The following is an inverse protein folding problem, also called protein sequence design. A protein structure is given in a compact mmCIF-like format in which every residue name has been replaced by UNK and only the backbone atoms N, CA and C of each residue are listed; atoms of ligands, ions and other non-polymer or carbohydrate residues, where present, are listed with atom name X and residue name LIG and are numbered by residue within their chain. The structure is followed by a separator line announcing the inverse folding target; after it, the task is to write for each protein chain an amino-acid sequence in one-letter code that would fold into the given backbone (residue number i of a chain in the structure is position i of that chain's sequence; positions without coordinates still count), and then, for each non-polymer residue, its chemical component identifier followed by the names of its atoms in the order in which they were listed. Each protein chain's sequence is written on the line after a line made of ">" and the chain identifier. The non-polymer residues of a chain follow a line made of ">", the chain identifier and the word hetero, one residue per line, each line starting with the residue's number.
data_IF_520289400799
#
_entry.id   IF_520289400799
#
_cell.length_a   1.000
_cell.length_b   1.000
_cell.length_c   1.000
_cell.angle_alpha   90.00
_cell.angle_beta   90.00
_cell.angle_gamma   90.00
#
_symmetry.space_group_name_H-M   'P 1'
#
loop_
_entity.id
_entity.type
_entity.pdbx_description
1 polymer ?
#
# COMPACT_ATOMS: atom_id res chain seq x y z
N UNK A 1 11.64 11.89 13.05
CA UNK A 1 11.40 10.78 13.50
C UNK A 1 10.71 9.84 12.28
N UNK A 2 11.38 8.45 12.01
CA UNK A 2 11.04 7.77 11.22
C UNK A 2 9.49 7.16 10.84
N UNK A 3 9.09 6.93 11.82
CA UNK A 3 7.60 6.38 12.20
C UNK A 3 6.57 7.80 12.80
N UNK A 4 5.34 7.11 12.61
CA UNK A 4 4.29 7.80 13.20
C UNK A 4 3.12 6.58 13.34
N UNK A 5 2.15 6.90 14.12
CA UNK A 5 1.13 5.79 14.21
C UNK A 5 -0.21 7.06 14.16
N UNK A 6 -1.43 6.62 13.10
CA UNK A 6 -2.12 7.24 12.55
C UNK A 6 -3.45 7.06 13.73
N UNK A 7 -3.75 7.32 14.01
CA UNK A 7 -5.23 6.87 14.34
C UNK A 7 -6.93 8.22 14.30
N UNK A 8 -7.71 7.57 14.64
CA UNK A 8 -8.91 8.75 15.07
C UNK A 8 -8.30 9.75 15.97
N UNK A 9 -8.17 10.90 15.40
CA UNK A 9 -7.89 12.10 16.43
C UNK A 9 -6.28 12.14 16.67
N UNK A 10 -5.44 11.04 16.67
CA UNK A 10 -4.08 10.68 17.11
C UNK A 10 -3.23 10.52 15.62
N UNK A 11 -2.11 11.35 15.91
CA UNK A 11 -1.05 11.20 15.29
C UNK A 11 0.38 11.70 15.93
N UNK A 12 0.76 10.67 16.79
CA UNK A 12 2.17 10.00 17.88
C UNK A 12 3.31 10.04 16.62
N UNK A 13 4.56 10.65 17.05
CA UNK A 13 5.85 10.15 16.00
C UNK A 13 5.71 8.82 17.11
N UNK A 14 6.57 7.83 16.48
CA UNK A 14 7.29 6.55 17.14
C UNK A 14 8.41 6.83 16.55
N UNK A 15 9.56 5.95 17.83
CA UNK A 15 10.81 5.29 17.47
C UNK A 15 11.08 3.83 16.75
N UNK A 16 11.96 3.80 16.19
CA UNK A 16 12.21 2.38 15.81
C UNK A 16 11.45 1.18 16.60
N UNK A 17 11.66 1.54 18.38
CA UNK A 17 11.98 0.23 19.33
C UNK A 17 10.36 0.39 20.16
N UNK A 18 9.93 1.54 19.78
CA UNK A 18 8.30 1.98 19.95
C UNK A 18 7.49 0.77 18.79
N UNK A 19 7.97 1.25 17.53
CA UNK A 19 7.11 0.37 16.49
C UNK A 19 7.51 -0.81 16.50
N UNK A 20 8.38 -1.33 17.15
CA UNK A 20 8.58 -3.19 17.19
C UNK A 20 8.09 -3.86 18.08
N UNK A 21 7.60 -3.05 19.27
CA UNK A 21 7.38 -3.64 20.25
C UNK A 21 5.56 -4.48 20.31
N UNK A 22 5.43 -5.33 20.89
CA UNK A 22 4.64 -6.31 21.18
C UNK A 22 3.52 -5.54 21.70
N UNK A 23 2.56 -5.12 20.99
CA UNK A 23 0.94 -4.51 21.56
C UNK A 23 1.03 -3.66 20.97
N UNK A 24 2.09 -3.17 20.40
CA UNK A 24 2.00 -1.30 19.95
C UNK A 24 0.25 -1.32 19.45
N UNK A 25 -0.12 -1.95 18.44
CA UNK A 25 -1.39 -2.01 17.38
C UNK A 25 -2.23 -3.12 18.37
N UNK A 26 -3.51 -2.60 18.51
CA UNK A 26 -4.92 -3.24 19.63
C UNK A 26 -5.59 -4.18 18.25
N UNK A 27 -5.90 -5.05 18.84
CA UNK A 27 -6.20 -6.13 17.49
C UNK A 27 -7.55 -5.40 17.11
N UNK A 28 -8.14 -5.70 16.15
CA UNK A 28 -9.27 -4.76 16.18
C UNK A 28 -10.53 -5.07 17.02
N UNK A 29 -11.40 -4.22 16.72
CA UNK A 29 -12.54 -4.84 17.82
C UNK A 29 -13.37 -4.99 16.79
N UNK A 30 -14.36 -5.97 17.56
CA UNK A 30 -16.17 -6.52 16.50
C UNK A 30 -16.77 -5.56 17.10
N UNK A 31 -17.10 -4.98 15.22
CA UNK A 31 -18.50 -3.69 14.85
C UNK A 31 -19.32 -4.50 15.02
N UNK A 32 -20.58 -4.38 15.12
CA UNK A 32 -21.99 -4.57 14.56
C UNK A 32 -22.09 -4.34 13.60
N UNK A 33 -22.52 -4.72 12.89
CA UNK A 33 -23.23 -4.64 10.90
C UNK A 33 -24.05 -3.68 10.91
N UNK A 34 -23.83 -2.92 10.16
CA UNK A 34 -24.94 -1.67 9.93
C UNK A 34 -26.24 -2.43 9.26
N UNK A 35 -26.75 -1.93 8.76
CA UNK A 35 -28.42 -2.41 8.37
C UNK A 35 -27.97 -2.47 6.87
N UNK A 36 -29.34 -3.57 5.88
CA UNK A 36 -28.43 -3.57 4.60
C UNK A 36 -29.46 -2.33 3.98
N UNK A 37 -28.85 -1.80 2.69
CA UNK A 37 -28.90 -1.11 1.74
C UNK A 37 -29.36 -1.96 0.18
N UNK A 38 -30.31 -1.97 -0.59
CA UNK A 38 -31.05 -2.09 -1.59
C UNK A 38 -29.44 -1.72 -3.22
N UNK A 39 -29.69 -2.57 -3.48
CA UNK A 39 -28.70 -2.46 -4.84
C UNK A 39 -29.76 -2.16 -5.90
N UNK A 40 -29.28 -1.60 -7.09
CA UNK A 40 -29.65 -1.25 -8.34
C UNK A 40 -28.47 -1.67 -9.70
N UNK A 41 -29.13 -2.03 -10.74
CA UNK A 41 -28.00 -2.48 -11.70
C UNK A 41 -28.05 -2.25 -12.98
N UNK A 42 -26.97 -2.23 -13.64
CA UNK A 42 -26.44 -2.33 -14.96
C UNK A 42 -25.09 -2.25 -15.35
N UNK A 43 -24.15 -2.89 -16.24
CA UNK A 43 -24.54 -3.34 -17.35
C UNK A 43 -23.21 -3.55 -18.24
N UNK A 44 -22.34 -4.36 -18.71
CA UNK A 44 -21.24 -4.13 -19.90
C UNK A 44 -22.03 -4.89 -21.14
N UNK A 45 -21.22 -4.73 -22.37
CA UNK A 45 -20.16 -5.26 -23.18
C UNK A 45 -19.71 -5.34 -24.15
N UNK A 46 -18.33 -5.92 -24.42
CA UNK A 46 -17.62 -6.61 -25.63
C UNK A 46 -17.33 -4.86 -27.18
N UNK A 47 -16.23 -5.13 -27.61
CA UNK A 47 -15.17 -6.10 -28.53
C UNK A 47 -13.90 -5.88 -28.86
N UNK A 48 -13.34 -6.48 -29.72
CA UNK A 48 -12.34 -7.13 -30.11
C UNK A 48 -11.70 -6.40 -31.46
N UNK A 49 -9.98 -6.17 -31.55
CA UNK A 49 -8.99 -6.53 -32.76
C UNK A 49 -8.28 -5.70 -33.21
N UNK A 50 -6.65 -6.48 -33.61
CA UNK A 50 -5.95 -6.84 -34.30
C UNK A 50 -5.42 -5.61 -35.44
N UNK A 51 -4.09 -5.40 -35.81
CA UNK A 51 -3.15 -6.11 -36.12
C UNK A 51 -1.55 -5.51 -36.70
N UNK A 52 -0.80 -5.98 -36.56
CA UNK A 52 0.51 -5.08 -37.11
C UNK A 52 1.55 -4.40 -37.40
N UNK A 53 2.47 -4.25 -37.51
CA UNK A 53 3.61 -4.49 -37.59
C UNK A 53 5.19 -3.93 -38.26
N UNK A 54 6.35 -3.66 -37.47
CA UNK A 54 7.53 -3.78 -38.66
C UNK A 54 8.83 -2.31 -38.49
N UNK A 55 9.72 -2.37 -37.77
CA UNK A 55 11.12 -2.52 -38.18
C UNK A 55 12.05 -2.48 -37.24
N UNK A 56 12.38 -3.50 -36.77
CA UNK A 56 13.90 -3.70 -35.79
C UNK A 56 15.40 -3.71 -35.91
N UNK A 57 15.37 -2.58 -37.02
CA UNK A 57 17.22 -2.09 -37.02
C UNK A 57 17.80 -0.81 -36.46
N UNK A 58 16.18 0.10 -36.20
CA UNK A 58 16.50 1.81 -35.76
C UNK A 58 16.55 1.79 -34.43
N UNK A 59 16.22 0.74 -33.62
CA UNK A 59 16.17 0.18 -31.94
C UNK A 59 17.85 0.33 -31.58
N UNK A 60 18.46 -0.61 -32.12
CA UNK A 60 19.88 -1.12 -32.07
C UNK A 60 20.87 -0.24 -32.01
N UNK A 61 21.14 1.16 -32.58
CA UNK A 61 21.48 2.38 -32.70
C UNK A 61 21.17 2.99 -31.55
N UNK A 62 19.90 3.68 -31.82
CA UNK A 62 19.68 4.37 -30.43
C UNK A 62 19.76 3.60 -28.87
N UNK A 63 20.09 2.45 -28.67
CA UNK A 63 20.30 1.51 -27.87
C UNK A 63 21.89 1.76 -27.52
N UNK A 64 23.05 1.96 -28.94
CA UNK A 64 24.10 1.87 -28.31
C UNK A 64 24.34 3.78 -28.25
N UNK A 65 23.81 4.46 -28.33
CA UNK A 65 23.86 6.06 -28.16
C UNK A 65 23.83 6.26 -27.06
N UNK A 66 22.60 5.47 -26.47
CA UNK A 66 22.05 5.85 -24.92
C UNK A 66 22.74 5.25 -24.16
N UNK A 67 23.50 4.12 -24.39
CA UNK A 67 24.45 3.31 -23.74
C UNK A 67 26.11 4.32 -23.33
N UNK A 68 26.20 5.48 -23.79
CA UNK A 68 26.78 6.22 -23.69
C UNK A 68 27.35 6.85 -22.76
N UNK A 69 26.07 7.55 -22.01
CA UNK A 69 26.15 8.24 -20.85
C UNK A 69 25.68 7.41 -19.77
N UNK A 70 26.03 8.40 -18.67
CA UNK A 70 26.09 7.91 -17.30
C UNK A 70 26.37 6.20 -16.40
N UNK A 71 27.54 5.98 -16.50
CA UNK A 71 28.15 4.79 -15.72
C UNK A 71 27.62 5.31 -13.96
N UNK A 72 25.85 5.25 -13.93
CA UNK A 72 25.38 5.23 -12.69
C UNK A 72 26.01 3.81 -12.23
N UNK A 73 26.81 3.52 -11.13
CA UNK A 73 26.89 2.74 -10.04
C UNK A 73 24.89 2.48 -10.04
N UNK A 74 24.82 1.02 -9.54
CA UNK A 74 23.72 0.60 -8.99
C UNK A 74 23.22 1.35 -7.86
N UNK A 75 23.11 2.74 -7.66
CA UNK A 75 22.83 3.10 -6.02
C UNK A 75 22.13 2.02 -5.14
N UNK A 76 22.79 1.63 -4.41
CA UNK A 76 21.85 0.76 -3.61
C UNK A 76 20.55 1.55 -2.86
N UNK A 77 19.49 1.00 -3.17
CA UNK A 77 18.05 1.12 -3.13
C UNK A 77 18.20 1.06 -1.20
N UNK A 78 18.05 2.52 -0.82
CA UNK A 78 18.07 2.53 1.38
C UNK A 78 16.90 2.96 1.73
N UNK A 79 15.81 4.12 1.06
CA UNK A 79 14.92 4.73 1.58
C UNK A 79 13.31 4.42 0.59
N UNK A 80 12.45 4.30 1.54
CA UNK A 80 10.97 4.03 0.97
C UNK A 80 10.63 4.55 -0.43
N UNK A 81 10.84 5.92 -0.56
CA UNK A 81 10.24 6.38 -1.73
C UNK A 81 10.71 5.61 -3.23
N UNK A 82 11.88 5.13 -2.75
CA UNK A 82 12.76 4.27 -4.36
C UNK A 82 11.69 2.89 -4.01
N UNK A 83 11.07 2.16 -3.58
CA UNK A 83 10.56 0.63 -3.53
C UNK A 83 9.24 1.32 -3.28
N UNK A 84 8.67 2.35 -3.11
CA UNK A 84 6.97 2.54 -2.71
C UNK A 84 6.49 2.34 -4.00
N UNK A 85 4.96 1.32 -4.20
CA UNK A 85 4.01 2.14 -5.51
C UNK A 85 3.23 3.30 -4.61
N UNK A 86 4.10 3.92 -6.30
CA UNK A 86 3.26 5.17 -6.49
C UNK A 86 2.63 6.16 -7.44
N UNK A 87 1.14 6.49 -7.55
CA UNK A 87 0.41 7.02 -6.28
C UNK A 87 0.21 5.88 -5.36
N UNK A 88 -0.20 6.45 -4.41
CA UNK A 88 -1.15 5.37 -3.41
C UNK A 88 -2.29 5.51 -4.11
N UNK A 89 -2.55 4.30 -3.78
CA UNK A 89 -4.52 4.05 -4.16
C UNK A 89 -4.74 3.90 -2.71
N UNK A 90 -6.13 4.82 -2.49
CA UNK A 90 -6.59 5.23 -1.06
C UNK A 90 -8.09 5.28 -1.56
N UNK A 91 -8.57 4.80 -0.16
CA UNK A 91 -10.15 4.69 -0.46
C UNK A 91 -10.79 5.80 0.70
N UNK A 92 -12.04 6.19 0.84
CA UNK A 92 -12.93 6.86 2.02
C UNK A 92 -13.69 5.85 2.95
N UNK A 93 -13.61 6.01 4.13
CA UNK A 93 -13.76 5.35 5.39
C UNK A 93 -15.51 4.81 4.82
N UNK A 94 -16.38 5.67 3.97
CA UNK A 94 -17.36 5.85 4.17
C UNK A 94 -18.03 4.67 2.78
N UNK A 95 -16.54 4.60 1.79
CA UNK A 95 -16.88 4.20 0.49
C UNK A 95 -17.24 2.57 0.68
N UNK A 96 -17.71 1.76 0.06
CA UNK A 96 -17.84 -0.25 0.10
C UNK A 96 -17.14 -0.67 0.67
N UNK A 97 -16.97 -1.60 1.10
CA UNK A 97 -15.75 -3.42 1.08
C UNK A 97 -16.11 -3.66 -0.55
N UNK A 98 -17.52 -3.86 -1.44
CA UNK A 98 -17.23 -4.26 -2.81
C UNK A 98 -16.29 -3.32 -3.60
N UNK A 99 -16.50 -2.03 -3.31
CA UNK A 99 -15.44 -1.29 -4.15
C UNK A 99 -13.60 -1.35 -3.75
N UNK A 100 -13.64 -1.47 -2.25
CA UNK A 100 -12.71 -1.77 -1.88
C UNK A 100 -12.00 -2.87 -2.97
N UNK A 101 -12.41 -4.28 -2.19
CA UNK A 101 -11.85 -5.81 -3.08
C UNK A 101 -12.03 -5.30 -4.63
N UNK A 102 -12.90 -4.81 -5.05
CA UNK A 102 -13.06 -4.53 -7.20
C UNK A 102 -11.75 -3.49 -7.53
N UNK A 103 -11.24 -1.98 -6.36
CA UNK A 103 -9.56 -1.88 -6.39
C UNK A 103 -8.71 -2.62 -6.37
N UNK A 104 -8.38 -3.71 -5.21
CA UNK A 104 -8.09 -4.40 -5.27
C UNK A 104 -7.32 -4.85 -6.22
N UNK A 105 -8.23 -6.05 -6.81
CA UNK A 105 -8.40 -6.59 -7.41
C UNK A 105 -7.93 -6.28 -9.10
N UNK A 106 -8.41 -5.21 -9.32
CA UNK A 106 -8.20 -4.38 -10.66
C UNK A 106 -6.57 -3.80 -10.34
N UNK A 107 -6.11 -3.35 -9.87
CA UNK A 107 -4.71 -3.09 -9.45
C UNK A 107 -4.13 -3.88 -9.08
N UNK A 108 -4.57 -5.46 -8.54
CA UNK A 108 -3.56 -6.41 -8.20
C UNK A 108 -2.65 -5.68 -6.84
N UNK A 109 -3.51 -5.07 -6.19
CA UNK A 109 -2.49 -4.53 -4.50
C UNK A 109 -3.44 -5.08 -3.76
N UNK A 110 -3.17 -5.27 -2.22
CA UNK A 110 -3.60 -6.00 -1.38
C UNK A 110 -3.73 -5.21 -0.10
N UNK A 111 -3.50 -3.93 0.06
CA UNK A 111 -3.58 -2.98 0.84
C UNK A 111 -4.24 -1.91 0.25
N UNK A 112 -5.09 -1.18 0.94
CA UNK A 112 -5.75 0.17 0.77
C UNK A 112 -5.64 1.06 1.67
N UNK A 113 -4.92 2.34 2.28
CA UNK A 113 -4.58 3.32 2.75
C UNK A 113 -6.48 3.62 2.78
N UNK A 114 -6.79 4.04 4.16
CA UNK A 114 -8.49 4.47 4.31
C UNK A 114 -8.30 5.71 4.82
N UNK A 115 -8.78 6.71 3.98
CA UNK A 115 -9.29 8.37 4.28
C UNK A 115 -10.08 8.95 5.23
N UNK A 116 -10.28 9.27 6.18
CA UNK A 116 -11.18 10.15 6.88
C UNK A 116 -12.21 11.05 5.78
N UNK A 117 -12.68 11.71 6.64
CA UNK A 117 -13.14 13.14 6.06
C UNK A 117 -12.52 14.21 6.07
N UNK A 118 -11.58 14.13 6.72
CA UNK A 118 -10.55 15.78 7.22
C UNK A 118 -9.44 15.62 6.32
N UNK A 119 -9.49 14.49 5.22
CA UNK A 119 -8.45 14.07 4.63
C UNK A 119 -6.83 13.23 5.09
N UNK A 120 -7.02 13.07 6.44
CA UNK A 120 -5.98 12.20 7.21
C UNK A 120 -6.37 10.70 6.92
N UNK A 121 -5.18 10.13 6.87
CA UNK A 121 -5.02 8.51 7.11
C UNK A 121 -5.93 8.23 8.40
N UNK A 122 -6.83 7.30 8.50
CA UNK A 122 -7.51 6.87 9.86
C UNK A 122 -7.22 5.27 10.21
N UNK A 123 -7.39 4.78 8.88
CA UNK A 123 -7.19 2.80 8.82
C UNK A 123 -6.69 2.25 7.71
N UNK A 124 -6.20 1.46 7.60
CA UNK A 124 -6.02 0.57 6.46
C UNK A 124 -6.63 -0.84 6.48
N UNK A 125 -7.32 -1.07 5.45
CA UNK A 125 -8.04 -2.37 4.57
C UNK A 125 -6.97 -2.71 4.02
N UNK A 126 -6.89 -4.52 4.36
CA UNK A 126 -6.32 -5.27 3.15
C UNK A 126 -7.24 -6.66 2.61
N UNK A 127 -6.96 -6.92 1.27
CA UNK A 127 -7.85 -8.44 1.13
C UNK A 127 -7.93 -9.48 2.10
N UNK A 128 -6.67 -9.50 2.77
CA UNK A 128 -6.96 -10.34 4.02
C UNK A 128 -7.92 -9.94 5.20
N UNK A 129 -8.41 -8.72 5.35
CA UNK A 129 -9.00 -8.83 6.07
C UNK A 129 -10.73 -8.54 5.68
N UNK A 130 -10.86 -8.10 4.08
CA UNK A 130 -12.16 -8.66 3.52
C UNK A 130 -12.75 -10.04 3.69
N UNK A 131 -10.98 -11.01 3.33
CA UNK A 131 -11.47 -12.33 3.22
C UNK A 131 -12.26 -13.19 4.83
N UNK A 132 -11.50 -12.68 5.66
CA UNK A 132 -11.51 -13.08 7.20
C UNK A 132 -12.93 -12.47 7.18
N UNK A 133 -13.58 -11.34 6.96
CA UNK A 133 -15.28 -11.50 6.88
C UNK A 133 -16.18 -11.66 6.18
N UNK A 134 -15.80 -12.36 5.64
CA UNK A 134 -16.89 -12.62 4.42
C UNK A 134 -17.65 -14.05 4.94
N UNK A 135 -17.05 -14.61 6.36
CA UNK A 135 -17.63 -15.90 6.76
C UNK A 135 -18.53 -15.53 7.90
N UNK A 136 -18.29 -14.17 7.91
CA UNK A 136 -19.02 -13.55 9.66
C UNK A 136 -20.63 -12.60 8.48
N UNK A 137 -20.04 -11.87 7.45
CA UNK A 137 -21.62 -11.44 7.32
C UNK A 137 -21.80 -11.57 5.35
N UNK A 138 -23.41 -11.68 5.24
CA UNK A 138 -23.68 -12.08 4.06
C UNK A 138 -23.33 -10.77 2.64
N UNK A 139 -24.14 -9.96 3.60
CA UNK A 139 -23.94 -8.66 2.97
C UNK A 139 -22.59 -7.51 2.73
N UNK A 140 -21.36 -8.29 3.21
CA UNK A 140 -20.04 -7.62 3.51
C UNK A 140 -19.75 -6.43 2.42
N UNK A 141 -20.59 -6.88 0.86
CA UNK A 141 -20.01 -6.45 -0.50
C UNK A 141 -20.56 -4.68 0.01
N UNK A 142 -21.69 -4.73 0.39
CA UNK A 142 -22.75 -2.96 0.95
C UNK A 142 -22.23 -2.74 2.32
N UNK A 143 -21.23 -3.02 2.93
CA UNK A 143 -20.77 -2.22 4.29
C UNK A 143 -19.61 -1.59 4.06
N UNK A 144 -19.84 -0.48 4.61
CA UNK A 144 -18.60 0.76 4.87
C UNK A 144 -17.37 -0.07 5.25
N UNK A 145 -16.42 0.46 4.71
CA UNK A 145 -14.68 0.03 4.37
C UNK A 145 -14.58 0.56 6.75
N UNK A 146 -14.97 1.25 6.73
CA UNK A 146 -14.80 1.73 8.16
C UNK A 146 -15.13 0.38 9.55
N UNK A 147 -16.01 -0.29 8.75
CA UNK A 147 -16.70 -1.23 9.94
C UNK A 147 -15.93 -2.43 10.10
N UNK A 148 -14.71 -2.96 8.86
CA UNK A 148 -14.22 -3.54 9.25
C UNK A 148 -12.62 -3.32 9.02
N UNK A 149 -12.30 -2.08 8.55
CA UNK A 149 -10.94 -1.52 8.47
C UNK A 149 -10.34 -1.58 9.94
N UNK A 150 -8.75 -1.49 9.72
CA UNK A 150 -7.75 -1.76 11.04
C UNK A 150 -7.57 -0.07 11.17
N UNK A 151 -8.00 0.43 12.40
CA UNK A 151 -7.57 1.81 12.88
C UNK A 151 -5.97 1.45 13.49
N UNK A 152 -5.48 2.99 14.03
CA UNK A 152 -4.31 2.78 14.22
C UNK A 152 -3.05 2.46 13.50
N UNK A 153 -2.94 3.12 12.12
CA UNK A 153 -2.07 2.70 11.35
C UNK A 153 -0.50 3.44 10.95
N UNK A 154 0.13 1.83 11.75
CA UNK A 154 1.85 2.19 11.64
C UNK A 154 2.56 2.58 10.14
N UNK A 155 2.86 4.08 9.70
CA UNK A 155 3.59 4.98 9.09
C UNK A 155 4.41 5.06 9.23
N UNK A 156 5.38 5.65 6.95
CA UNK A 156 6.68 5.53 7.58
C UNK A 156 6.72 7.06 6.42
N UNK A 157 7.41 7.95 7.07
CA UNK A 157 8.32 8.84 5.67
C UNK A 157 8.89 8.23 4.64
N UNK A 158 9.37 9.10 3.75
CA UNK A 158 9.52 8.53 2.14
C UNK A 158 10.93 8.58 2.50
N UNK A 159 11.24 8.82 3.32
CA UNK A 159 13.10 9.06 3.16
C UNK A 159 13.40 7.52 4.82
N UNK A 160 12.52 7.07 5.37
CA UNK A 160 12.33 6.02 5.96
C UNK A 160 13.20 5.06 5.98
N UNK A 161 14.21 3.94 6.11
CA UNK A 161 15.54 3.29 5.68
C UNK A 161 14.44 1.64 5.56
N UNK A 162 14.79 1.45 4.14
CA UNK A 162 14.12 -0.03 3.89
C UNK A 162 14.17 -1.26 4.94
N UNK A 163 15.21 -1.04 5.66
CA UNK A 163 16.12 -2.37 6.40
C UNK A 163 14.82 -1.91 7.64
N UNK A 164 14.79 -0.43 8.41
CA UNK A 164 13.70 -0.34 9.23
C UNK A 164 12.35 -0.68 9.26
N UNK A 165 12.09 -0.64 7.83
CA UNK A 165 10.80 -0.69 7.36
C UNK A 165 10.81 -2.66 7.48
N UNK A 166 11.66 -3.14 6.77
CA UNK A 166 11.48 -4.80 7.35
C UNK A 166 11.07 -5.18 8.16
N UNK A 167 12.42 -4.66 9.39
CA UNK A 167 11.73 -5.32 10.81
C UNK A 167 10.54 -4.86 11.28
N UNK A 168 10.14 -3.68 11.32
CA UNK A 168 8.66 -3.29 11.69
C UNK A 168 7.14 -4.18 10.54
N UNK A 169 7.57 -4.42 9.63
CA UNK A 169 6.41 -4.76 8.91
C UNK A 169 6.43 -6.66 9.48
N UNK A 170 7.52 -6.99 9.31
CA UNK A 170 7.74 -8.78 9.99
C UNK A 170 7.59 -8.85 11.65
N UNK A 171 7.81 -7.86 12.77
CA UNK A 171 7.86 -7.98 14.05
C UNK A 171 6.42 -7.32 14.50
N UNK A 172 5.56 -6.50 13.72
CA UNK A 172 4.19 -6.29 13.95
C UNK A 172 3.42 -7.26 13.08
N UNK A 173 3.74 -8.08 12.38
CA UNK A 173 3.15 -8.95 11.52
C UNK A 173 1.96 -8.23 10.51
N UNK A 174 2.77 -6.98 10.11
CA UNK A 174 1.93 -6.69 9.04
C UNK A 174 2.33 -6.63 7.50
N UNK A 175 1.54 -6.64 6.47
CA UNK A 175 2.16 -6.91 5.27
C UNK A 175 2.20 -6.09 4.44
N UNK A 176 1.92 -4.33 5.24
CA UNK A 176 2.32 -3.12 4.09
C UNK A 176 2.19 -2.34 5.00
N UNK A 177 2.73 -0.64 4.65
CA UNK A 177 2.52 0.27 5.49
C UNK A 177 2.73 1.42 4.90
N UNK A 178 1.62 2.13 4.99
CA UNK A 178 1.31 3.07 4.06
C UNK A 178 2.69 4.37 4.13
N UNK A 179 2.95 5.30 3.30
CA UNK A 179 4.52 6.40 3.52
C UNK A 179 3.36 7.38 3.06
N UNK A 180 3.72 8.47 4.00
CA UNK A 180 3.00 9.53 4.43
C UNK A 180 4.15 10.58 4.92
N UNK A 181 4.03 11.92 3.60
CA UNK A 181 4.65 12.84 3.51
C UNK A 181 3.84 13.76 4.66
N UNK A 182 5.01 14.32 5.59
CA UNK A 182 4.47 15.33 6.35
C UNK A 182 4.58 16.80 6.32
N UNK A 183 5.46 16.86 5.10
CA UNK A 183 5.40 18.46 4.71
C UNK A 183 3.97 19.23 4.10
N UNK A 184 3.28 18.61 4.34
CA UNK A 184 1.65 18.92 3.76
C UNK A 184 0.94 19.03 4.44
N UNK A 185 0.15 19.82 5.05
CA UNK A 185 -1.04 20.09 6.36
C UNK A 185 -2.11 19.75 5.30
N UNK A 186 -3.23 18.90 5.36
CA UNK A 186 -3.23 17.63 6.00
C UNK A 186 -1.46 16.97 5.96
N UNK A 187 -1.00 15.71 6.13
CA UNK A 187 0.06 15.13 6.13
C UNK A 187 -0.40 13.86 4.70
N UNK A 188 0.04 13.95 3.47
CA UNK A 188 -0.62 13.10 2.82
C UNK A 188 0.32 11.72 2.60
N UNK A 189 -0.87 10.69 1.85
CA UNK A 189 -0.44 9.58 1.50
C UNK A 189 0.43 9.51 0.26
N UNK A 190 1.37 8.94 0.21
CA UNK A 190 2.37 9.38 -1.14
C UNK A 190 2.63 7.86 -1.91
N UNK A 191 2.65 7.01 -1.04
CA UNK A 191 2.71 5.70 -1.67
C UNK A 191 2.47 4.58 -0.48
N UNK A 192 2.72 3.40 -0.95
CA UNK A 192 2.54 2.30 -0.14
C UNK A 192 4.20 0.91 -0.18
N UNK A 193 4.40 0.58 0.58
CA UNK A 193 5.43 -0.19 0.68
C UNK A 193 4.74 -1.41 1.66
N UNK A 194 5.26 -2.85 0.59
CA UNK A 194 4.82 -4.18 1.05
C UNK A 194 6.17 -4.89 1.15
N UNK A 195 5.85 -5.93 1.87
CA UNK A 195 6.99 -7.11 1.93
C UNK A 195 7.61 -7.41 0.55
N UNK A 196 6.69 -7.51 -0.78
CA UNK A 196 7.02 -8.02 -1.47
C UNK A 196 7.64 -6.87 -2.55
N UNK A 197 7.59 -5.82 -2.03
CA UNK A 197 8.29 -4.42 -2.60
C UNK A 197 9.36 -4.74 -2.27
N UNK A 198 10.20 -5.08 -0.87
CA UNK A 198 11.40 -5.05 -0.33
C UNK A 198 12.02 -5.97 -0.84
N UNK A 199 11.13 -7.22 -0.97
CA UNK A 199 11.51 -8.79 -1.78
C UNK A 199 12.22 -8.10 -3.05
N UNK A 200 11.33 -7.47 -3.68
CA UNK A 200 11.72 -7.25 -5.14
C UNK A 200 13.02 -6.34 -5.39
N UNK A 201 13.16 -5.27 -4.27
CA UNK A 201 14.32 -4.48 -4.67
C UNK A 201 15.07 -5.58 -4.18
N UNK A 202 15.72 -6.26 -3.20
CA UNK A 202 16.65 -7.54 -3.04
C UNK A 202 16.62 -7.81 -4.16
N UNK A 203 15.75 -8.82 -4.74
CA UNK A 203 16.09 -9.16 -6.28
C UNK A 203 16.52 -8.43 -7.26
N UNK A 204 16.54 -7.22 -7.74
CA UNK A 204 16.84 -6.07 -8.61
C UNK A 204 17.75 -5.49 -8.33
N UNK A 205 18.40 -5.28 -7.12
CA UNK A 205 19.41 -4.30 -6.09
C UNK A 205 20.21 -4.44 -5.81
N UNK A 206 20.40 -5.73 -4.91
CA UNK A 206 21.52 -6.49 -4.27
C UNK A 206 22.19 -7.86 -4.75
N UNK A 207 23.30 -7.77 -4.83
CA UNK A 207 23.94 -8.84 -4.81
C UNK A 207 23.76 -9.25 -3.28
N UNK A 208 23.31 -10.56 -3.08
CA UNK A 208 23.16 -11.00 -1.30
C UNK A 208 24.22 -10.96 -0.83
N UNK A 209 25.55 -10.22 -0.44
CA UNK A 209 26.40 -10.47 -0.03
C UNK A 209 26.25 -11.32 1.51
N UNK A 210 26.01 -12.32 1.23
CA UNK A 210 26.02 -13.36 2.54
C UNK A 210 27.45 -13.41 3.12
N UNK A 211 27.53 -12.61 3.93
CA UNK A 211 28.49 -12.84 4.81
C UNK A 211 28.18 -13.94 6.13
N UNK A 212 28.09 -15.02 5.54
CA UNK A 212 28.89 -16.78 6.30
C UNK A 212 29.95 -16.18 7.08
#
# INVERSE_FOLDING_TARGET
>A
MSFTVFGRGVSDGVTIDEATSPGLLRPPMMVEPPPAVREDQAGTPFAREREAGGRRDDSLRAYREAAGQVNREPSPVSVAEQIMSSPALTIRINDTVGRARDLMAERRIGLLPVMGEDGRIEAVITRGDITRQRIRYSDLAKMPVGAIARFEVLTAGPQTNIRELARVLLEQDIRGMPIVDQAEDPPRVVGVVTRSDILRALINYAPLELWL
#
